data_IF_315666676919
#
_entry.id   IF_315666676919
#
_cell.length_a   1.000
_cell.length_b   1.000
_cell.length_c   1.000
_cell.angle_alpha   90.00
_cell.angle_beta   90.00
_cell.angle_gamma   90.00
#
_symmetry.space_group_name_H-M   'P 1'
#
loop_
_entity.id
_entity.type
_entity.pdbx_description
1 polymer ?
#
# COMPACT_ATOMS: atom_id res chain seq x y z
N UNK A 1 35.79 -10.11 74.89
CA UNK A 1 36.00 -8.69 74.79
C UNK A 1 35.47 -8.10 73.77
N UNK A 2 34.73 -7.19 73.67
CA UNK A 2 34.17 -5.80 72.76
C UNK A 2 34.43 -6.44 70.91
N UNK A 3 33.47 -6.74 70.31
CA UNK A 3 33.03 -5.88 69.55
C UNK A 3 33.75 -5.56 68.19
N UNK A 4 33.04 -5.87 67.13
CA UNK A 4 32.46 -5.08 65.77
C UNK A 4 32.51 -5.89 64.42
N UNK A 5 31.18 -5.92 64.52
CA UNK A 5 30.94 -5.94 63.13
C UNK A 5 31.24 -5.18 61.86
N UNK A 6 31.60 -5.36 60.57
CA UNK A 6 31.46 -5.39 59.47
C UNK A 6 31.26 -6.74 58.49
N UNK A 7 29.68 -6.59 57.87
CA UNK A 7 29.52 -7.28 57.23
C UNK A 7 29.58 -6.61 55.39
N UNK A 8 30.15 -6.91 54.62
CA UNK A 8 30.35 -6.70 52.80
C UNK A 8 29.22 -7.56 52.97
N UNK A 9 27.62 -7.67 52.75
CA UNK A 9 26.72 -8.18 51.94
C UNK A 9 26.73 -7.87 50.55
N UNK A 10 27.93 -8.66 49.93
CA UNK A 10 27.84 -8.89 48.26
C UNK A 10 26.58 -9.66 48.21
N UNK A 11 25.50 -8.80 48.29
CA UNK A 11 24.35 -9.41 47.34
C UNK A 11 24.79 -9.84 45.96
N UNK A 12 25.00 -11.11 45.67
CA UNK A 12 25.09 -11.77 44.50
C UNK A 12 23.40 -12.33 43.97
N UNK A 13 22.48 -10.99 44.33
CA UNK A 13 21.63 -11.85 43.42
C UNK A 13 21.67 -11.60 42.15
N UNK A 14 21.74 -13.22 41.48
CA UNK A 14 21.39 -13.38 40.31
C UNK A 14 19.91 -12.83 40.32
N UNK A 15 20.17 -11.95 39.38
CA UNK A 15 19.08 -11.64 38.80
C UNK A 15 19.15 -12.63 37.62
N UNK A 16 17.96 -14.01 37.49
CA UNK A 16 17.91 -13.80 36.23
C UNK A 16 16.42 -12.84 36.08
N UNK A 17 17.39 -12.05 35.22
CA UNK A 17 16.65 -11.09 34.33
C UNK A 17 15.81 -11.87 33.76
N UNK A 18 15.08 -12.31 33.39
CA UNK A 18 14.17 -12.38 32.12
C UNK A 18 14.66 -11.52 31.62
N UNK A 19 15.54 -11.41 30.64
CA UNK A 19 15.89 -10.29 29.51
C UNK A 19 14.10 -9.95 28.66
N UNK A 20 13.93 -8.81 28.92
CA UNK A 20 12.79 -8.35 28.48
C UNK A 20 13.44 -8.09 27.10
N UNK A 21 12.73 -9.35 26.16
CA UNK A 21 13.13 -9.69 24.98
C UNK A 21 12.86 -7.71 24.21
N UNK A 22 13.89 -7.37 24.02
CA UNK A 22 13.87 -6.33 22.84
C UNK A 22 14.05 -7.03 21.85
N UNK A 23 12.82 -7.80 21.30
CA UNK A 23 12.77 -8.48 20.14
C UNK A 23 12.39 -7.41 19.37
N UNK A 24 13.08 -7.41 18.34
CA UNK A 24 13.06 -6.50 17.14
C UNK A 24 11.92 -6.90 16.76
N UNK A 25 10.86 -5.44 16.49
CA UNK A 25 9.76 -5.82 16.54
C UNK A 25 9.66 -6.30 14.73
N UNK A 26 10.42 -5.82 14.34
CA UNK A 26 10.75 -6.51 12.76
C UNK A 26 11.79 -7.89 12.18
N UNK A 27 12.40 -8.49 13.65
CA UNK A 27 12.33 -9.50 13.41
C UNK A 27 11.32 -10.91 12.70
N UNK A 28 11.90 -11.21 11.15
CA UNK A 28 11.17 -11.90 10.98
C UNK A 28 10.63 -11.18 9.40
N UNK A 29 10.52 -9.90 9.71
CA UNK A 29 9.40 -8.87 8.55
C UNK A 29 9.70 -8.81 7.38
N UNK A 30 8.94 -8.60 6.86
CA UNK A 30 8.80 -8.15 5.35
C UNK A 30 8.87 -6.76 4.95
N UNK A 31 9.79 -6.57 4.23
CA UNK A 31 10.32 -4.99 3.39
C UNK A 31 8.87 -4.87 2.12
N UNK A 32 8.24 -3.72 2.55
CA UNK A 32 7.56 -3.24 1.41
C UNK A 32 7.99 -2.76 0.64
N UNK A 33 8.44 -2.93 -0.66
CA UNK A 33 9.14 -1.00 -1.60
C UNK A 33 8.29 -0.39 -2.31
N UNK A 34 8.10 0.89 -2.32
CA UNK A 34 7.03 1.51 -2.77
C UNK A 34 7.76 2.69 -3.73
N UNK A 35 7.78 2.61 -4.88
CA UNK A 35 8.02 3.53 -5.78
C UNK A 35 7.22 4.10 -6.34
N UNK A 36 7.94 5.79 -6.74
CA UNK A 36 7.27 6.70 -7.17
C UNK A 36 7.49 6.68 -8.36
N UNK A 37 6.83 5.71 -9.37
CA UNK A 37 6.41 5.99 -10.60
C UNK A 37 6.04 7.39 -11.51
N UNK A 38 6.11 8.54 -10.76
CA UNK A 38 4.72 8.90 -11.30
C UNK A 38 5.81 10.57 -10.97
N UNK A 39 5.83 11.32 -12.37
CA UNK A 39 6.55 12.62 -13.01
C UNK A 39 6.53 13.44 -12.05
N UNK A 40 5.68 13.40 -11.00
CA UNK A 40 5.40 14.25 -9.34
C UNK A 40 5.81 13.52 -8.47
N UNK A 41 5.84 14.67 -7.21
CA UNK A 41 5.95 14.09 -6.14
C UNK A 41 4.93 13.69 -5.36
N UNK A 42 4.84 12.41 -4.53
CA UNK A 42 3.86 11.98 -4.29
C UNK A 42 4.41 12.01 -2.43
N UNK A 43 3.40 11.80 -1.49
CA UNK A 43 3.04 11.43 -0.07
C UNK A 43 2.49 10.45 0.42
N UNK A 44 3.05 9.28 0.42
CA UNK A 44 2.81 8.38 0.43
C UNK A 44 2.35 8.18 2.26
N UNK A 45 1.30 7.03 2.73
CA UNK A 45 0.65 7.24 3.91
C UNK A 45 0.62 6.65 4.65
N UNK A 46 0.65 5.67 5.83
CA UNK A 46 0.78 4.20 6.43
C UNK A 46 0.22 4.07 7.51
N UNK A 47 -1.22 3.53 7.76
CA UNK A 47 -1.80 2.82 9.02
C UNK A 47 -1.50 1.76 9.13
N UNK A 48 -1.04 1.75 10.37
CA UNK A 48 -1.24 0.43 11.12
C UNK A 48 -2.62 -0.14 11.56
N UNK A 49 -3.19 -1.25 11.08
CA UNK A 49 -4.51 -1.27 12.21
C UNK A 49 -4.46 -2.84 12.99
N UNK A 50 -3.46 -3.66 13.11
CA UNK A 50 -3.19 -4.37 14.09
C UNK A 50 -1.66 -4.97 13.87
N UNK A 51 -1.16 -5.10 14.94
CA UNK A 51 1.16 -5.02 15.05
C UNK A 51 1.21 -3.80 15.76
N UNK A 52 2.49 -4.57 15.18
CA UNK A 52 3.29 -2.94 15.68
C UNK A 52 3.42 -1.47 14.83
N UNK A 53 3.21 -0.74 15.67
CA UNK A 53 2.89 0.56 14.42
C UNK A 53 4.38 0.39 13.39
N UNK A 54 4.23 0.91 12.22
CA UNK A 54 5.10 1.00 10.89
C UNK A 54 5.04 2.43 11.14
N UNK A 55 6.53 3.05 11.13
CA UNK A 55 7.05 4.52 10.97
C UNK A 55 7.96 4.64 10.18
N UNK A 56 7.75 5.38 8.91
CA UNK A 56 6.60 6.99 9.17
C UNK A 56 5.89 6.38 8.31
N UNK A 57 4.55 6.86 9.38
CA UNK A 57 3.28 7.19 8.92
C UNK A 57 2.83 8.05 7.66
N UNK A 58 4.03 8.96 7.57
CA UNK A 58 3.71 9.31 6.06
C UNK A 58 5.07 9.92 6.00
N UNK A 59 5.54 9.60 4.42
CA UNK A 59 6.27 10.77 3.90
C UNK A 59 6.40 10.77 2.59
N UNK A 60 7.29 11.99 2.28
CA UNK A 60 7.18 12.54 0.83
C UNK A 60 8.41 11.51 0.04
N UNK A 61 7.99 11.10 -0.82
CA UNK A 61 8.11 10.50 -2.19
C UNK A 61 8.51 10.75 -3.31
N UNK A 62 9.80 11.42 -3.91
CA UNK A 62 10.12 11.90 -5.12
C UNK A 62 9.91 11.12 -6.48
N UNK A 63 9.99 11.69 -7.77
CA UNK A 63 9.63 10.76 -8.89
C UNK A 63 11.18 9.80 -9.15
N UNK A 64 10.72 8.72 -9.31
CA UNK A 64 11.37 8.11 -9.44
C UNK A 64 12.40 7.10 -7.90
N UNK A 65 12.20 8.04 -7.02
CA UNK A 65 12.40 7.61 -5.97
C UNK A 65 11.83 6.27 -4.91
N UNK A 66 12.88 5.39 -4.35
CA UNK A 66 11.96 4.20 -4.07
C UNK A 66 12.74 4.25 -2.39
N UNK A 67 11.46 3.73 -1.64
CA UNK A 67 11.30 3.79 0.17
C UNK A 67 11.30 2.37 0.46
N UNK A 68 12.07 1.40 1.15
CA UNK A 68 11.58 0.25 1.85
C UNK A 68 10.97 0.37 3.29
N UNK A 69 9.20 0.45 3.04
CA UNK A 69 8.84 -0.16 4.51
C UNK A 69 9.20 -1.19 4.66
N UNK A 70 9.70 -1.00 6.01
CA UNK A 70 9.81 -2.56 7.08
C UNK A 70 8.66 -2.83 8.19
N UNK A 71 7.82 -4.12 7.77
CA UNK A 71 7.01 -4.36 8.40
C UNK A 71 6.75 -5.24 9.22
N UNK A 72 6.48 -5.82 10.29
CA UNK A 72 6.51 -7.47 11.12
C UNK A 72 5.83 -8.16 10.46
N UNK A 73 5.94 -9.52 10.47
CA UNK A 73 5.07 -10.17 9.79
C UNK A 73 3.96 -10.46 10.47
N UNK A 74 3.56 -9.86 11.62
CA UNK A 74 2.43 -9.68 12.25
C UNK A 74 1.75 -8.38 11.81
N UNK A 75 1.92 -7.60 11.23
CA UNK A 75 1.62 -6.55 10.63
C UNK A 75 0.22 -6.51 9.56
N UNK A 76 -0.87 -5.67 10.15
CA UNK A 76 -2.14 -5.65 9.27
C UNK A 76 -1.85 -3.93 9.18
N UNK A 77 -2.46 -3.10 7.83
CA UNK A 77 -2.31 -2.24 7.93
C UNK A 77 -3.01 -1.19 6.21
N UNK A 78 -3.08 -0.26 6.27
CA UNK A 78 -3.27 0.45 4.90
C UNK A 78 -1.75 1.50 4.05
N UNK A 79 -1.66 1.16 3.35
CA UNK A 79 -0.24 2.07 2.34
C UNK A 79 -1.18 2.91 1.34
N UNK A 80 -1.32 3.91 1.33
CA UNK A 80 -1.78 4.94 0.37
C UNK A 80 -0.73 6.11 -0.49
N UNK A 81 -1.32 6.70 -1.38
CA UNK A 81 -0.47 7.96 -1.77
C UNK A 81 -1.14 9.37 -1.59
N UNK A 82 -0.60 10.31 -1.22
CA UNK A 82 -1.17 11.51 -1.65
C UNK A 82 -0.44 12.46 -3.05
N UNK A 83 -1.26 13.00 -3.54
CA UNK A 83 -0.40 14.03 -4.57
C UNK A 83 -1.04 15.65 -4.16
N UNK A 84 0.38 16.73 -4.47
CA UNK A 84 -0.16 18.28 -4.54
C UNK A 84 -0.37 18.41 -2.70
N UNK A 85 0.61 17.91 -2.29
CA UNK A 85 0.52 18.30 -0.75
C UNK A 85 1.38 19.44 -0.69
N UNK A 86 0.81 20.82 -1.04
CA UNK A 86 1.47 21.95 -0.22
C UNK A 86 1.29 22.43 0.77
N UNK A 87 2.63 22.78 1.54
CA UNK A 87 2.07 23.79 2.93
C UNK A 87 1.31 24.70 3.13
N UNK A 88 0.61 24.83 2.21
CA UNK A 88 -0.64 25.83 2.12
C UNK A 88 -1.76 25.45 1.51
N UNK A 89 -2.33 25.09 2.52
CA UNK A 89 -4.47 24.52 1.81
C UNK A 89 -4.63 25.17 0.48
N UNK A 90 -4.63 26.10 0.20
CA UNK A 90 -5.11 27.09 -1.23
C UNK A 90 -4.97 27.09 -2.37
N UNK A 91 -3.76 26.44 -2.82
CA UNK A 91 -3.44 26.88 -4.15
C UNK A 91 -3.63 25.77 -4.82
N UNK A 92 -4.44 25.25 -6.11
CA UNK A 92 -4.89 24.10 -7.05
C UNK A 92 -5.38 23.59 -7.07
N UNK A 93 -5.64 23.12 -7.93
CA UNK A 93 -6.64 21.18 -8.16
C UNK A 93 -5.98 20.38 -7.90
N UNK A 94 -6.22 19.34 -6.73
CA UNK A 94 -5.78 17.39 -6.55
C UNK A 94 -6.35 16.78 -7.57
N UNK A 95 -5.16 16.12 -8.38
CA UNK A 95 -5.90 15.14 -9.14
C UNK A 95 -5.31 13.79 -8.80
N UNK A 96 -6.42 12.94 -8.63
CA UNK A 96 -6.51 11.53 -8.34
C UNK A 96 -7.25 10.33 -9.02
N UNK A 97 -7.11 9.13 -9.02
CA UNK A 97 -7.49 7.88 -9.56
C UNK A 97 -6.81 6.97 -8.29
N UNK A 98 -7.98 5.44 -8.81
CA UNK A 98 -7.65 4.32 -8.18
C UNK A 98 -7.05 3.76 -9.41
N UNK A 99 -5.85 3.05 -9.21
CA UNK A 99 -5.17 2.28 -10.35
C UNK A 99 -4.83 0.96 -10.12
N UNK A 100 -5.93 0.23 -10.86
CA UNK A 100 -5.85 -1.54 -10.31
C UNK A 100 -5.32 -2.09 -11.69
N UNK A 101 -4.46 -1.61 -12.23
CA UNK A 101 -3.83 -2.01 -13.77
C UNK A 101 -2.64 -3.10 -13.28
N UNK A 102 -2.13 -3.06 -11.85
CA UNK A 102 -1.15 -3.89 -11.59
C UNK A 102 -1.60 -4.83 -10.76
N UNK A 103 -2.67 -5.13 -10.46
CA UNK A 103 -3.84 -6.35 -9.25
C UNK A 103 -4.07 -5.37 -8.41
N UNK A 104 -4.64 -6.43 -7.79
CA UNK A 104 -5.55 -6.13 -6.58
C UNK A 104 -5.80 -6.83 -5.15
N UNK A 105 -5.35 -6.66 -4.10
CA UNK A 105 -5.19 -7.49 -2.72
C UNK A 105 -6.34 -7.18 -2.11
N UNK A 106 -6.93 -5.91 -1.70
CA UNK A 106 -8.01 -5.66 -1.42
C UNK A 106 -8.33 -4.49 -1.20
N UNK A 107 -10.23 -4.52 -0.98
CA UNK A 107 -10.66 -3.61 -1.67
C UNK A 107 -10.27 -1.95 -0.76
N UNK A 108 -10.28 -0.93 -1.64
CA UNK A 108 -10.20 -0.04 -1.41
C UNK A 108 -11.12 1.27 -1.81
N UNK A 109 -10.94 2.12 -1.21
CA UNK A 109 -11.63 3.71 -1.93
C UNK A 109 -11.12 4.47 -1.47
N UNK A 110 -11.39 5.86 -2.84
CA UNK A 110 -10.75 6.77 -2.87
C UNK A 110 -11.50 8.23 -2.27
N UNK A 111 -11.61 8.51 -0.89
CA UNK A 111 -13.31 9.60 -0.63
C UNK A 111 -12.74 10.77 0.03
N UNK A 112 -12.58 11.71 -0.78
CA UNK A 112 -12.01 13.42 -0.89
C UNK A 112 -12.84 14.10 0.81
N UNK A 113 -12.40 14.24 1.61
CA UNK A 113 -13.00 15.21 2.67
C UNK A 113 -14.35 16.50 2.28
N UNK A 114 -13.86 16.87 0.78
CA UNK A 114 -14.46 17.78 -0.29
C UNK A 114 -15.51 16.84 -0.58
N UNK A 115 -16.83 17.05 0.13
CA UNK A 115 -18.27 16.62 -0.27
C UNK A 115 -18.15 17.03 -1.48
N UNK A 116 -17.62 18.37 -2.46
CA UNK A 116 -18.22 18.33 -3.67
C UNK A 116 -16.55 17.52 -4.71
N UNK A 117 -16.21 17.20 -3.87
CA UNK A 117 -15.00 16.12 -4.75
C UNK A 117 -15.37 14.73 -5.12
N UNK A 118 -15.54 13.97 -6.01
CA UNK A 118 -15.97 12.50 -6.36
C UNK A 118 -15.24 12.04 -5.59
N UNK A 119 -16.20 10.79 -5.48
CA UNK A 119 -15.39 9.64 -4.59
C UNK A 119 -15.11 8.23 -5.19
N UNK A 120 -13.76 7.68 -5.13
CA UNK A 120 -14.31 6.21 -6.33
C UNK A 120 -14.27 4.89 -5.41
N UNK A 121 -15.29 4.72 -4.86
CA UNK A 121 -15.51 3.29 -4.72
C UNK A 121 -15.27 2.16 -5.24
N UNK A 122 -14.32 1.44 -4.36
CA UNK A 122 -13.97 0.41 -4.88
C UNK A 122 -13.49 -0.67 -4.04
N UNK A 123 -14.49 -1.01 -2.55
CA UNK A 123 -14.79 -1.71 -1.74
C UNK A 123 -15.00 -3.40 -2.07
N UNK A 124 -15.39 -3.50 -3.08
CA UNK A 124 -15.86 -5.23 -3.69
C UNK A 124 -14.84 -5.78 -4.16
N UNK A 125 -14.60 -6.99 -3.60
CA UNK A 125 -13.56 -7.89 -3.36
C UNK A 125 -13.67 -8.79 -4.72
N UNK A 126 -12.51 -8.06 -5.41
CA UNK A 126 -11.83 -8.66 -6.93
C UNK A 126 -11.44 -10.09 -6.74
N UNK A 127 -11.45 -10.88 -5.64
CA UNK A 127 -10.43 -11.73 -5.41
C UNK A 127 -11.34 -13.04 -5.39
N UNK A 128 -12.67 -12.57 -5.34
CA UNK A 128 -14.22 -13.64 -5.72
C UNK A 128 -13.83 -14.07 -7.11
N UNK A 129 -13.61 -13.69 -8.27
CA UNK A 129 -14.00 -13.18 -9.62
C UNK A 129 -12.63 -13.73 -10.62
N UNK A 130 -11.59 -13.90 -9.18
CA UNK A 130 -10.19 -13.56 -9.81
C UNK A 130 -10.07 -15.18 -10.95
N UNK A 131 -9.73 -15.09 -12.37
CA UNK A 131 -9.21 -16.39 -13.02
C UNK A 131 -8.32 -16.91 -12.61
N UNK A 132 -8.23 -18.13 -12.38
CA UNK A 132 -7.16 -18.90 -11.22
C UNK A 132 -5.78 -19.07 -11.81
N UNK A 133 -5.43 -18.26 -13.47
CA UNK A 133 -4.20 -18.09 -13.76
C UNK A 133 -3.31 -17.06 -13.17
N UNK A 134 -4.28 -16.19 -12.73
CA UNK A 134 -4.20 -14.74 -12.11
C UNK A 134 -4.38 -14.83 -10.24
N UNK A 135 -4.53 -15.37 -10.18
CA UNK A 135 -5.03 -15.60 -8.38
C UNK A 135 -4.04 -15.84 -7.92
N UNK A 136 -3.18 -15.58 -6.61
CA UNK A 136 -2.41 -15.77 -5.78
C UNK A 136 -3.57 -16.63 -4.24
N UNK A 137 -2.98 -17.45 -3.73
CA UNK A 137 -3.11 -18.23 -3.14
C UNK A 137 -2.69 -18.52 -1.62
N UNK A 138 -3.48 -18.61 -0.49
CA UNK A 138 -2.95 -18.69 0.85
C UNK A 138 -2.50 -20.27 0.93
N UNK A 139 -2.43 -20.62 2.36
CA UNK A 139 -1.81 -21.74 2.22
C UNK A 139 -3.17 -22.73 2.72
N UNK A 140 -4.39 -22.02 2.96
CA UNK A 140 -5.70 -23.13 3.50
C UNK A 140 -6.28 -22.39 1.84
N UNK A 141 -5.48 -22.27 0.59
CA UNK A 141 -6.11 -22.19 -0.96
C UNK A 141 -6.93 -21.42 -1.13
N UNK A 142 -7.22 -20.14 -0.29
CA UNK A 142 -8.60 -18.86 -0.25
C UNK A 142 -7.13 -18.07 -1.50
N UNK A 143 -8.09 -17.55 -2.10
CA UNK A 143 -7.41 -16.55 -3.09
C UNK A 143 -7.41 -15.01 -2.07
N UNK A 144 -6.28 -14.55 -2.27
CA UNK A 144 -5.59 -13.16 -1.69
C UNK A 144 -5.38 -12.01 -2.72
N UNK A 145 -5.23 -12.53 -3.48
CA UNK A 145 -4.95 -11.21 -4.60
C UNK A 145 -4.82 -12.02 -5.99
N UNK A 146 -5.01 -10.61 -6.74
CA UNK A 146 -5.79 -11.34 -7.71
C UNK A 146 -4.62 -10.36 -9.03
N UNK A 147 -4.08 -10.86 -9.86
CA UNK A 147 -2.44 -10.62 -10.52
C UNK A 147 -3.25 -9.84 -11.38
N UNK A 148 -2.85 -8.85 -12.17
CA UNK A 148 -3.04 -8.46 -13.19
C UNK A 148 -2.16 -9.12 -14.53
N UNK A 149 -2.73 -9.31 -16.25
CA UNK A 149 -2.07 -10.27 -17.11
C UNK A 149 -0.69 -9.45 -17.08
N UNK A 150 -0.54 -7.89 -17.48
CA UNK A 150 0.72 -7.51 -17.10
C UNK A 150 1.44 -7.98 -16.25
N UNK A 151 1.59 -7.94 -14.85
CA UNK A 151 2.10 -8.39 -13.79
C UNK A 151 2.42 -9.71 -14.03
N UNK A 152 1.79 -10.46 -14.50
CA UNK A 152 1.95 -12.36 -14.49
C UNK A 152 3.07 -12.59 -15.41
N UNK A 153 2.60 -11.84 -16.85
CA UNK A 153 3.55 -12.32 -18.14
C UNK A 153 4.41 -11.35 -18.31
N UNK A 154 4.32 -9.73 -18.28
CA UNK A 154 5.01 -8.80 -18.69
C UNK A 154 5.22 -8.82 -20.12
N UNK A 155 3.90 -9.41 -21.07
CA UNK A 155 4.17 -9.43 -22.27
C UNK A 155 3.86 -8.39 -23.38
N UNK A 156 4.15 -7.56 -23.74
CA UNK A 156 3.66 -6.36 -24.09
C UNK A 156 2.02 -6.36 -24.97
N UNK A 157 1.74 -6.96 -25.54
CA UNK A 157 -0.22 -7.37 -25.51
C UNK A 157 -0.46 -7.10 -24.36
N UNK A 158 0.07 -7.49 -23.17
CA UNK A 158 -0.68 -7.24 -21.59
C UNK A 158 -0.57 -6.35 -20.80
N UNK A 159 1.02 -5.50 -21.28
CA UNK A 159 1.22 -4.47 -20.61
C UNK A 159 0.91 -3.31 -21.68
N UNK A 160 0.27 -3.45 -22.68
CA UNK A 160 0.06 -2.36 -23.91
C UNK A 160 0.65 -1.57 -24.05
N UNK A 161 2.33 -1.89 -24.47
CA UNK A 161 3.53 -1.81 -24.45
C UNK A 161 3.86 -1.68 -26.24
N UNK A 162 4.99 -1.17 -26.77
CA UNK A 162 5.62 -1.37 -27.96
C UNK A 162 4.50 -1.08 -28.96
N UNK A 163 4.17 -2.30 -29.52
CA UNK A 163 3.30 -2.45 -30.90
C UNK A 163 2.16 -2.63 -30.70
N UNK A 164 1.39 -2.34 -29.37
CA UNK A 164 0.61 -2.56 -28.52
C UNK A 164 0.22 -1.21 -27.94
N UNK A 165 1.12 -0.03 -27.82
CA UNK A 165 1.20 1.31 -27.44
C UNK A 165 -0.37 1.67 -28.16
N UNK A 166 -1.02 1.33 -28.34
CA UNK A 166 -2.13 2.48 -29.09
C UNK A 166 -4.09 1.26 -28.80
N UNK A 167 -5.03 2.07 -28.27
CA UNK A 167 -5.80 1.55 -27.91
C UNK A 167 -7.04 0.44 -28.94
N UNK A 168 -6.57 0.74 -30.17
CA UNK A 168 -7.02 0.06 -31.14
C UNK A 168 -6.43 -1.94 -30.99
N UNK A 169 -4.52 -1.52 -30.17
CA UNK A 169 -3.99 -2.73 -30.73
C UNK A 169 -3.84 -3.25 -29.30
N UNK A 170 -4.32 -2.87 -28.10
CA UNK A 170 -4.64 -3.46 -27.00
C UNK A 170 -5.51 -3.65 -26.82
N UNK A 171 -5.63 -5.28 -26.46
CA UNK A 171 -7.16 -5.40 -26.65
C UNK A 171 -7.19 -5.97 -24.96
N UNK A 172 -8.43 -5.09 -24.28
CA UNK A 172 -9.31 -5.66 -23.08
C UNK A 172 -8.66 -7.99 -22.77
N UNK A 173 -8.11 -7.84 -21.72
CA UNK A 173 -8.25 -9.32 -20.91
C UNK A 173 -9.23 -9.55 -20.16
N UNK A 174 -9.32 -10.50 -19.61
CA UNK A 174 -10.30 -11.14 -18.60
C UNK A 174 -9.88 -10.75 -16.88
N UNK A 175 -8.53 -9.82 -16.89
CA UNK A 175 -8.57 -9.20 -15.45
C UNK A 175 -9.34 -7.68 -15.60
N UNK A 176 -8.81 -6.84 -16.86
CA UNK A 176 -9.36 -5.82 -17.05
C UNK A 176 -11.02 -5.74 -16.97
N UNK A 177 -11.43 -6.39 -17.75
CA UNK A 177 -12.82 -7.13 -17.73
C UNK A 177 -13.38 -6.94 -16.11
N UNK A 178 -12.63 -7.53 -15.55
CA UNK A 178 -13.09 -7.87 -14.38
C UNK A 178 -13.02 -6.73 -13.41
N UNK A 179 -11.70 -5.86 -13.45
CA UNK A 179 -12.03 -4.80 -12.83
C UNK A 179 -13.16 -4.22 -13.64
N UNK A 180 -13.32 -3.56 -14.42
CA UNK A 180 -13.97 -2.79 -15.25
C UNK A 180 -15.60 -2.88 -14.59
N UNK A 181 -15.93 -4.14 -14.84
CA UNK A 181 -17.02 -4.61 -13.97
C UNK A 181 -17.84 -4.42 -12.47
N UNK A 182 -16.69 -4.73 -11.94
CA UNK A 182 -16.57 -4.67 -10.16
C UNK A 182 -16.15 -2.88 -9.57
N UNK A 183 -15.46 -2.74 -10.33
CA UNK A 183 -14.90 -1.14 -9.67
C UNK A 183 -14.91 -0.13 -11.10
N UNK A 184 -16.03 0.36 -12.10
CA UNK A 184 -15.86 1.05 -12.93
C UNK A 184 -15.53 2.45 -12.82
N UNK A 185 -15.08 3.26 -11.78
CA UNK A 185 -14.12 4.16 -11.40
C UNK A 185 -12.62 4.02 -11.08
N UNK A 186 -12.67 3.09 -11.15
CA UNK A 186 -10.92 2.33 -10.91
C UNK A 186 -10.21 2.37 -12.38
N UNK A 187 -8.73 2.87 -12.98
CA UNK A 187 -8.18 2.61 -13.84
C UNK A 187 -7.58 0.86 -14.15
N UNK A 188 -8.37 0.37 -14.88
CA UNK A 188 -8.14 -0.72 -15.26
C UNK A 188 -7.37 -1.58 -16.39
N UNK A 189 -7.47 -0.37 -17.66
CA UNK A 189 -6.26 -0.30 -18.60
C UNK A 189 -5.59 0.89 -19.26
N UNK A 190 -4.16 0.42 -19.39
CA UNK A 190 -3.70 1.34 -19.96
C UNK A 190 -4.01 2.78 -20.50
N UNK A 191 -4.52 2.58 -21.54
CA UNK A 191 -5.18 3.82 -21.77
C UNK A 191 -6.34 4.67 -21.24
N UNK A 192 -6.95 4.12 -20.64
CA UNK A 192 -8.31 4.77 -19.64
C UNK A 192 -7.35 5.74 -18.42
N UNK A 193 -7.62 6.60 -18.96
CA UNK A 193 -7.74 8.31 -18.65
C UNK A 193 -8.08 8.82 -18.15
N UNK A 194 -8.95 7.84 -16.89
CA UNK A 194 -10.16 8.26 -16.10
C UNK A 194 -9.04 8.31 -15.12
N UNK A 195 -9.50 9.89 -14.50
CA UNK A 195 -8.88 10.62 -13.47
C UNK A 195 -9.59 12.25 -12.80
N UNK A 196 -9.72 12.01 -11.51
CA UNK A 196 -10.52 13.13 -11.39
C UNK A 196 -10.09 14.41 -10.63
N UNK A 197 -10.66 15.25 -10.79
CA UNK A 197 -9.95 16.89 -10.18
C UNK A 197 -10.83 17.09 -8.57
N UNK A 198 -10.24 17.81 -7.85
CA UNK A 198 -10.64 18.29 -6.58
C UNK A 198 -10.32 19.86 -6.36
N UNK A 199 -10.63 20.88 -6.26
CA UNK A 199 -10.37 22.09 -5.78
C UNK A 199 -9.67 22.50 -4.84
N UNK A 200 -8.87 23.02 -4.37
CA UNK A 200 -7.99 23.57 -2.95
C UNK A 200 -7.70 22.60 -2.59
N UNK A 201 -6.88 21.69 -2.84
CA UNK A 201 -5.74 20.57 -2.10
C UNK A 201 -6.45 19.68 -1.46
N UNK A 202 -7.45 18.85 -1.41
CA UNK A 202 -8.11 17.95 -1.00
C UNK A 202 -7.08 16.32 -0.11
N UNK A 203 -7.79 16.70 0.99
CA UNK A 203 -7.79 15.04 1.83
C UNK A 203 -8.26 14.12 1.35
N UNK A 204 -8.21 13.19 1.74
CA UNK A 204 -8.89 11.41 1.84
C UNK A 204 -9.27 11.30 2.86
N UNK A 205 -10.34 10.55 3.38
CA UNK A 205 -10.81 10.00 4.21
C UNK A 205 -10.17 8.28 4.11
N UNK A 206 -9.60 7.54 5.25
CA UNK A 206 -9.28 6.40 5.39
C UNK A 206 -10.61 5.39 5.25
#
# INVERSE_FOLDING_TARGET
>A
MKVQLLLYFVFLTILFSTGNANKNPYAGGVSIQLTNACDGTIWPGVRTKTGHIVTPTGFKLEPEEIYNLEVPDSWSGTIWARTGCSGNPNSGNSYYKLDLRYGFNMGVSLTPLDSNCRKIPCIKDITLQCPNGLALYSKDAIKVACKSACYTSGEPKDCCTGYYASPEKCNLNEYTSLVETTCPAAVSSAFDQTHFSCSGGTSFME
#
